data_IF_106730479644
#
_entry.id   IF_106730479644
#
_cell.length_a   1.000
_cell.length_b   1.000
_cell.length_c   1.000
_cell.angle_alpha   90.00
_cell.angle_beta   90.00
_cell.angle_gamma   90.00
#
_symmetry.space_group_name_H-M   'P 1'
#
loop_
_entity.id
_entity.type
_entity.pdbx_description
1 polymer ?
#
# COMPACT_ATOMS: atom_id res chain seq x y z
N UNK A 1 -33.48 -30.74 -21.88
CA UNK A 1 -33.92 -29.47 -21.43
C UNK A 1 -32.52 -28.93 -20.67
N UNK A 2 -31.81 -27.67 -21.92
CA UNK A 2 -30.95 -26.72 -21.63
C UNK A 2 -30.91 -26.27 -20.72
N UNK A 3 -30.23 -25.96 -19.25
CA UNK A 3 -30.16 -25.28 -18.55
C UNK A 3 -28.95 -24.51 -19.18
N UNK A 4 -29.21 -23.09 -19.16
CA UNK A 4 -28.65 -22.02 -19.31
C UNK A 4 -27.67 -21.76 -18.27
N UNK A 5 -26.26 -21.96 -18.71
CA UNK A 5 -25.02 -21.41 -17.85
C UNK A 5 -24.82 -20.45 -18.26
N UNK A 6 -25.34 -19.07 -17.53
CA UNK A 6 -25.57 -17.50 -18.16
C UNK A 6 -23.81 -16.85 -17.31
N UNK A 7 -23.04 -16.39 -18.56
CA UNK A 7 -21.84 -15.71 -18.05
C UNK A 7 -22.34 -14.94 -17.48
N UNK A 8 -22.36 -14.31 -16.15
CA UNK A 8 -22.32 -12.85 -15.83
C UNK A 8 -23.53 -12.54 -14.50
N UNK A 9 -23.71 -13.70 -13.92
CA UNK A 9 -23.99 -13.13 -12.36
C UNK A 9 -23.42 -12.91 -11.66
N UNK A 10 -23.57 -11.13 -10.97
CA UNK A 10 -22.28 -10.66 -10.73
C UNK A 10 -22.57 -11.26 -8.97
N UNK A 11 -21.58 -11.64 -8.67
CA UNK A 11 -20.82 -12.29 -7.43
C UNK A 11 -20.97 -11.91 -6.14
N UNK A 12 -21.87 -11.64 -5.28
CA UNK A 12 -21.90 -10.54 -4.21
C UNK A 12 -20.39 -10.50 -3.50
N UNK A 13 -20.59 -9.43 -4.07
CA UNK A 13 -18.95 -8.99 -3.18
C UNK A 13 -18.68 -8.79 -1.56
N UNK A 14 -18.70 -9.33 -1.18
CA UNK A 14 -18.43 -9.44 0.22
C UNK A 14 -18.07 -7.77 0.62
N UNK A 15 -18.92 -7.32 1.86
CA UNK A 15 -18.56 -5.88 2.17
C UNK A 15 -16.87 -5.86 2.68
N UNK A 16 -15.86 -4.79 1.71
CA UNK A 16 -14.97 -4.73 2.37
C UNK A 16 -14.39 -4.29 3.64
N UNK A 17 -13.62 -4.62 4.09
CA UNK A 17 -12.90 -4.26 5.08
C UNK A 17 -12.62 -2.62 5.00
N UNK A 18 -12.96 -2.06 6.43
CA UNK A 18 -12.24 -0.50 6.42
C UNK A 18 -10.98 -0.31 5.92
N UNK A 19 -10.29 -1.44 6.17
CA UNK A 19 -8.38 -1.38 6.24
C UNK A 19 -8.33 -1.34 4.44
N UNK A 20 -9.07 -2.14 3.70
CA UNK A 20 -9.18 -2.44 2.16
C UNK A 20 -9.92 -1.34 1.25
N UNK A 21 -10.69 -0.41 2.28
CA UNK A 21 -11.42 0.70 1.85
C UNK A 21 -10.45 2.22 1.66
N UNK A 22 -9.08 1.61 3.30
CA UNK A 22 -8.48 2.77 2.97
C UNK A 22 -7.25 2.68 2.00
N UNK A 23 -6.88 1.24 1.98
CA UNK A 23 -5.58 1.13 0.69
C UNK A 23 -6.12 1.22 -0.61
N UNK A 24 -7.60 1.49 -0.86
CA UNK A 24 -7.73 1.41 -2.69
C UNK A 24 -7.78 3.24 -2.43
N UNK A 25 -8.33 4.07 -1.13
CA UNK A 25 -8.10 5.52 -1.42
C UNK A 25 -7.13 6.41 -1.90
N UNK A 26 -6.65 7.03 -2.91
CA UNK A 26 -5.77 8.20 -2.77
C UNK A 26 -4.85 8.32 -2.10
N UNK A 27 -5.64 8.41 -0.66
CA UNK A 27 -5.06 9.18 0.70
C UNK A 27 -3.78 7.93 0.98
N UNK A 28 -4.00 6.61 1.30
CA UNK A 28 -3.35 5.68 1.10
C UNK A 28 -1.82 5.69 0.38
N UNK A 29 -1.87 6.05 -0.78
CA UNK A 29 -0.33 6.81 -1.58
C UNK A 29 0.33 7.78 -0.98
N UNK A 30 -0.73 8.92 -0.63
CA UNK A 30 0.11 10.32 0.29
C UNK A 30 0.45 9.60 1.65
N UNK A 31 -0.29 8.72 2.38
CA UNK A 31 0.49 8.50 3.42
C UNK A 31 1.58 8.05 3.71
N UNK A 32 1.38 6.91 2.71
CA UNK A 32 2.41 6.15 2.34
C UNK A 32 3.82 6.44 2.08
N UNK A 33 3.86 7.27 0.70
CA UNK A 33 5.29 8.11 0.49
C UNK A 33 5.44 9.03 1.22
N UNK A 34 4.54 9.42 2.00
CA UNK A 34 4.88 10.87 3.17
C UNK A 34 5.78 10.37 4.04
N UNK A 35 5.02 8.80 4.26
CA UNK A 35 5.77 8.44 5.78
C UNK A 35 7.01 7.93 5.20
N UNK A 36 7.51 7.35 4.09
CA UNK A 36 8.56 6.70 3.38
C UNK A 36 9.47 7.93 3.71
N UNK A 37 9.38 8.76 3.14
CA UNK A 37 9.93 10.53 2.92
C UNK A 37 10.61 10.92 4.26
N UNK A 38 9.46 11.00 5.15
CA UNK A 38 10.06 11.33 6.42
C UNK A 38 11.07 10.30 7.20
N UNK A 39 10.84 9.03 7.13
CA UNK A 39 11.62 7.76 7.19
C UNK A 39 12.99 8.07 6.68
N UNK A 40 12.75 8.34 5.38
CA UNK A 40 14.36 8.52 4.36
C UNK A 40 14.73 9.27 5.13
N UNK A 41 14.71 10.62 5.02
CA UNK A 41 15.09 11.91 6.16
C UNK A 41 15.40 11.75 7.61
N UNK A 42 14.93 10.84 7.94
CA UNK A 42 15.13 10.59 9.48
C UNK A 42 16.51 9.70 9.31
N UNK A 43 16.24 8.95 8.27
CA UNK A 43 17.71 7.76 8.42
C UNK A 43 18.90 8.74 7.54
N UNK A 44 18.63 9.53 6.95
CA UNK A 44 19.55 10.18 6.21
C UNK A 44 20.53 10.74 7.26
N UNK A 45 19.74 11.65 7.83
CA UNK A 45 20.43 12.48 9.43
C UNK A 45 20.54 12.05 10.52
N UNK A 46 20.57 10.24 10.66
CA UNK A 46 21.02 9.64 11.40
C UNK A 46 21.98 8.76 10.99
N UNK A 47 23.11 8.78 12.45
CA UNK A 47 24.43 8.10 12.81
C UNK A 47 24.44 6.78 12.03
N UNK A 48 23.60 6.01 11.64
CA UNK A 48 23.09 4.90 10.88
C UNK A 48 23.80 5.07 9.90
N UNK A 49 23.68 6.33 8.99
CA UNK A 49 24.72 6.66 7.64
C UNK A 49 25.75 7.21 7.53
N UNK A 50 26.12 7.38 8.72
CA UNK A 50 27.31 7.57 9.02
C UNK A 50 28.31 6.00 8.63
N UNK A 51 27.73 5.42 9.69
CA UNK A 51 28.44 3.52 9.66
C UNK A 51 28.08 3.22 8.15
N UNK A 52 27.23 4.02 6.85
CA UNK A 52 27.54 3.56 5.70
C UNK A 52 28.61 3.98 4.83
N UNK A 53 29.24 5.08 5.38
CA UNK A 53 30.58 6.26 4.65
C UNK A 53 31.49 4.65 4.63
N UNK A 54 31.94 4.86 3.54
CA UNK A 54 33.68 4.46 3.81
C UNK A 54 34.33 5.14 4.31
N UNK A 55 35.31 4.26 4.75
CA UNK A 55 36.25 5.07 6.18
C UNK A 55 37.36 4.72 5.01
N UNK A 56 38.22 5.55 4.60
CA UNK A 56 39.11 5.61 3.56
C UNK A 56 40.52 5.98 5.01
#
# INVERSE_FOLDING_TARGET
MSSMFAPGAPVPQAPKSKFQQFKESPLYTIVLNGSLFIAGVAFIQSPLMEMMAPQL
#
